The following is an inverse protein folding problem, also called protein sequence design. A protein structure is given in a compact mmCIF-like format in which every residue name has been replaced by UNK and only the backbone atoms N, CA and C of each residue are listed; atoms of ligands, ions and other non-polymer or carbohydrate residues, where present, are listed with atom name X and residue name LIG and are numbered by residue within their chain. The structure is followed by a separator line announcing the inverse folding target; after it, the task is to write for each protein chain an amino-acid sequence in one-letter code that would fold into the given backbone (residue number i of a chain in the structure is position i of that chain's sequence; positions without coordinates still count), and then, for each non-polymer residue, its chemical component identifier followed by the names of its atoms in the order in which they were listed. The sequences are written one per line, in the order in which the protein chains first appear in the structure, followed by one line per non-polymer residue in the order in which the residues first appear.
data_IF_273117407106
#
_entry.id   IF_273117407106
#
_cell.length_a   1.000
_cell.length_b   1.000
_cell.length_c   1.000
_cell.angle_alpha   90.00
_cell.angle_beta   90.00
_cell.angle_gamma   90.00
#
_symmetry.space_group_name_H-M   'P 1'
#
loop_
_entity.id
_entity.type
_entity.pdbx_description
1 polymer ?
#
# COMPACT_ATOMS: atom_id res chain seq x y z
N UNK A 1 20.18 -37.10 -20.73
CA UNK A 1 19.32 -36.00 -20.15
C UNK A 1 18.72 -35.09 -20.39
N UNK A 2 17.49 -34.92 -20.65
CA UNK A 2 16.79 -33.94 -21.16
C UNK A 2 16.22 -32.77 -19.85
N UNK A 3 16.99 -31.67 -19.59
CA UNK A 3 16.70 -31.09 -18.62
C UNK A 3 15.62 -30.64 -19.58
N UNK A 4 14.31 -30.00 -19.23
CA UNK A 4 13.37 -29.50 -19.44
C UNK A 4 12.88 -27.96 -18.54
N UNK A 5 13.88 -26.90 -19.35
CA UNK A 5 13.87 -25.23 -18.59
C UNK A 5 12.34 -24.98 -18.60
N UNK A 6 11.76 -25.41 -17.22
CA UNK A 6 10.09 -24.17 -17.07
C UNK A 6 10.82 -23.02 -17.12
N UNK A 7 10.23 -22.12 -18.31
CA UNK A 7 10.28 -20.97 -18.49
C UNK A 7 9.04 -20.21 -17.34
N UNK A 8 10.01 -19.69 -16.29
CA UNK A 8 8.93 -18.51 -15.61
C UNK A 8 8.04 -17.53 -16.29
N UNK A 9 6.80 -17.99 -15.69
CA UNK A 9 6.11 -16.77 -16.82
C UNK A 9 5.64 -15.79 -15.66
N UNK A 10 6.21 -14.71 -15.79
CA UNK A 10 6.19 -13.72 -14.42
C UNK A 10 4.80 -13.10 -15.85
N UNK A 11 4.09 -11.94 -14.59
CA UNK A 11 2.58 -11.17 -14.82
C UNK A 11 3.08 -10.31 -14.61
N UNK A 12 2.84 -9.38 -15.42
CA UNK A 12 2.57 -7.69 -14.95
C UNK A 12 1.76 -7.09 -14.59
N UNK A 13 1.31 -6.83 -13.66
CA UNK A 13 -0.23 -6.12 -13.32
C UNK A 13 0.42 -4.98 -12.42
N UNK A 14 -0.20 -3.80 -13.07
CA UNK A 14 -0.04 -2.58 -12.94
C UNK A 14 -1.13 -2.08 -12.10
N UNK A 15 -1.15 -1.98 -10.68
CA UNK A 15 -2.16 -1.79 -9.82
C UNK A 15 -2.97 -0.32 -9.21
N UNK A 16 -3.41 0.41 -8.96
CA UNK A 16 -3.84 1.59 -8.80
C UNK A 16 -3.60 1.71 -7.29
N UNK A 17 -3.01 2.90 -6.38
CA UNK A 17 -2.94 2.78 -5.25
C UNK A 17 -3.91 1.95 -4.26
N UNK A 18 -5.44 2.44 -4.96
CA UNK A 18 -6.41 2.00 -4.09
C UNK A 18 -6.67 0.98 -4.22
N UNK A 19 -6.79 0.22 -5.29
CA UNK A 19 -6.44 -1.27 -5.86
C UNK A 19 -5.84 -2.58 -5.08
N UNK A 20 -4.42 -1.94 -5.35
CA UNK A 20 -3.92 -2.85 -3.94
C UNK A 20 -4.21 -2.54 -2.61
N UNK A 21 -4.40 -1.33 -2.21
CA UNK A 21 -5.18 -1.33 -0.63
C UNK A 21 -6.34 -2.44 -0.44
N UNK A 22 -7.52 -1.89 -1.47
CA UNK A 22 -8.54 -2.81 -1.57
C UNK A 22 -8.23 -4.67 -1.50
N UNK A 23 -7.27 -4.67 -2.62
CA UNK A 23 -6.93 -6.22 -2.18
C UNK A 23 -5.89 -6.91 -1.13
N UNK A 24 -5.23 -6.14 -0.37
CA UNK A 24 -4.50 -5.84 0.67
C UNK A 24 -5.62 -6.42 1.41
N UNK A 25 -6.25 -6.05 2.26
CA UNK A 25 -8.01 -5.66 2.86
C UNK A 25 -8.48 -7.10 2.92
N UNK A 26 -8.78 -6.94 1.62
CA UNK A 26 -9.55 -8.70 1.41
C UNK A 26 -8.57 -10.04 1.66
N UNK A 27 -7.47 -9.94 1.21
CA UNK A 27 -6.52 -10.78 1.79
C UNK A 27 -6.49 -11.09 3.21
N UNK A 28 -6.15 -10.03 3.83
CA UNK A 28 -6.05 -10.08 5.36
C UNK A 28 -7.49 -10.01 6.14
N UNK A 29 -8.82 -9.91 5.48
CA UNK A 29 -10.17 -10.12 5.87
C UNK A 29 -10.41 -11.84 5.72
N UNK A 30 -9.52 -12.37 4.75
CA UNK A 30 -9.51 -13.87 4.52
C UNK A 30 -8.25 -14.63 4.46
N UNK A 31 -7.85 -14.69 5.19
CA UNK A 31 -5.83 -14.91 5.12
C UNK A 31 -5.73 -16.67 5.28
N UNK A 32 -7.07 -17.48 5.58
CA UNK A 32 -6.65 -18.91 5.73
C UNK A 32 -7.22 -19.31 4.17
N UNK A 33 -7.78 -18.28 3.21
CA UNK A 33 -7.98 -18.73 2.02
C UNK A 33 -7.13 -18.39 0.80
N UNK A 34 -6.19 -17.29 1.50
CA UNK A 34 -5.67 -16.51 0.60
C UNK A 34 -3.72 -17.06 0.59
N UNK A 35 -3.71 -17.72 1.64
CA UNK A 35 -2.51 -18.41 1.76
C UNK A 35 -1.55 -17.42 2.63
N UNK A 36 -0.41 -17.98 3.24
CA UNK A 36 0.80 -16.85 3.80
C UNK A 36 1.23 -16.36 2.86
N UNK A 37 1.53 -16.72 1.46
CA UNK A 37 2.47 -15.68 0.62
C UNK A 37 1.77 -14.44 0.19
N UNK A 38 0.52 -14.68 0.10
CA UNK A 38 -0.63 -13.86 -0.54
C UNK A 38 -0.59 -12.83 1.17
N UNK A 39 -0.76 -12.99 2.14
CA UNK A 39 -1.21 -12.82 3.45
C UNK A 39 0.51 -11.55 3.40
N UNK A 40 1.52 -11.77 3.16
CA UNK A 40 3.24 -11.61 3.36
C UNK A 40 2.82 -10.10 2.39
N UNK A 41 2.56 -10.23 0.81
CA UNK A 41 1.91 -9.44 0.32
C UNK A 41 1.11 -8.49 0.55
N UNK A 42 0.22 -8.49 1.12
CA UNK A 42 -0.41 -7.97 2.28
C UNK A 42 0.02 -6.73 3.07
N UNK A 43 0.39 -7.39 3.93
CA UNK A 43 1.21 -6.87 5.11
C UNK A 43 2.55 -5.88 4.80
N UNK A 44 2.98 -6.36 3.65
CA UNK A 44 3.99 -5.33 2.44
C UNK A 44 3.11 -4.27 2.69
N UNK A 45 2.18 -4.53 1.57
CA UNK A 45 1.62 -3.34 0.83
C UNK A 45 1.00 -2.22 1.85
N UNK A 46 0.51 -2.58 3.01
CA UNK A 46 0.26 -1.92 4.28
C UNK A 46 1.35 -1.40 4.58
N UNK A 47 2.47 -1.72 4.91
CA UNK A 47 3.99 -1.14 5.21
C UNK A 47 4.39 0.18 4.58
N UNK A 48 4.37 0.01 2.96
CA UNK A 48 4.38 0.43 2.32
C UNK A 48 3.60 1.98 2.08
N UNK A 49 2.22 2.22 2.99
CA UNK A 49 1.49 2.97 3.27
C UNK A 49 -0.10 2.76 2.17
N UNK A 50 0.01 1.56 1.56
CA UNK A 50 -1.11 0.96 0.34
C UNK A 50 -2.35 1.10 1.51
N UNK A 51 -2.70 1.36 2.19
CA UNK A 51 -3.96 1.43 3.38
C UNK A 51 -5.06 1.67 2.47
N UNK A 52 -6.17 1.11 2.72
CA UNK A 52 -7.73 1.14 2.41
C UNK A 52 -7.97 2.80 3.11
N UNK A 53 -7.56 3.18 4.50
CA UNK A 53 -7.98 4.33 5.14
C UNK A 53 -7.64 6.06 4.59
N UNK A 54 -8.57 6.13 3.63
CA UNK A 54 -9.08 7.41 3.29
C UNK A 54 -10.10 8.12 4.55
N UNK A 55 -9.54 8.50 5.20
CA UNK A 55 -10.00 9.07 6.99
C UNK A 55 -9.20 9.75 7.49
N UNK A 56 -9.03 11.22 7.12
CA UNK A 56 -8.47 12.18 7.74
C UNK A 56 -6.89 12.10 7.76
N UNK A 57 -6.41 12.64 6.72
CA UNK A 57 -5.11 13.63 6.85
C UNK A 57 -5.74 14.78 7.17
N UNK A 58 -5.88 15.26 8.19
CA UNK A 58 -6.20 16.95 9.24
C UNK A 58 -5.06 17.01 9.14
N UNK A 59 -4.27 17.09 9.04
CA UNK A 59 -2.46 17.47 9.15
C UNK A 59 -2.03 18.44 7.34
N UNK A 60 -2.98 19.29 7.24
CA UNK A 60 -2.24 20.14 6.21
C UNK A 60 -1.25 21.18 7.29
N UNK A 61 -0.14 20.76 7.29
CA UNK A 61 0.16 21.38 7.85
C UNK A 61 0.87 22.51 7.14
N UNK A 62 0.24 23.97 7.14
CA UNK A 62 0.03 24.66 7.14
C UNK A 62 1.74 25.09 7.00
N UNK A 63 2.66 26.01 6.00
CA UNK A 63 3.95 26.60 6.78
C UNK A 63 3.63 27.89 6.81
N UNK A 64 3.92 28.37 8.05
CA UNK A 64 4.20 29.51 8.65
C UNK A 64 5.02 30.25 7.77
N UNK A 65 4.91 31.40 7.43
CA UNK A 65 6.03 32.19 6.80
C UNK A 65 6.16 32.79 8.16
N UNK A 66 7.68 33.53 8.05
CA UNK A 66 8.14 34.19 8.79
C UNK A 66 6.76 35.94 9.20
N UNK A 67 6.53 36.34 8.15
CA UNK A 67 5.46 36.76 8.12
C UNK A 67 4.12 36.72 9.10
N UNK A 68 3.86 35.48 9.51
CA UNK A 68 2.72 35.26 10.47
C UNK A 68 3.41 35.48 11.63
N UNK A 69 4.43 36.12 12.21
CA UNK A 69 5.05 35.79 13.66
C UNK A 69 4.86 37.20 13.93
N UNK A 70 4.45 37.88 12.97
CA UNK A 70 4.18 39.43 13.33
C UNK A 70 2.91 40.27 13.95
N UNK A 71 2.27 39.20 13.67
CA UNK A 71 0.46 39.75 14.43
C UNK A 71 0.19 39.47 15.76
N UNK A 72 1.41 39.32 17.16
CA UNK A 72 1.04 38.80 18.24
C UNK A 72 2.01 40.04 18.89
N UNK A 73 1.34 41.27 18.72
CA UNK A 73 1.33 42.49 19.97
C UNK A 73 0.38 42.69 20.65
#
# INVERSE_FOLDING_TARGET
MRIREEKEQSVDIVLTAREAAQIARNILENQKAAGPGAVALAELLQKEGFTAAQGQASDRYEWKTPDDMEQNT
#
